data_IF_946939482482
#
_entry.id   IF_946939482482
#
_cell.length_a   1.000
_cell.length_b   1.000
_cell.length_c   1.000
_cell.angle_alpha   90.00
_cell.angle_beta   90.00
_cell.angle_gamma   90.00
#
_symmetry.space_group_name_H-M   'P 1'
#
loop_
_entity.id
_entity.type
_entity.pdbx_description
1 polymer ?
#
# COMPACT_ATOMS: atom_id res chain seq x y z
N UNK A 1 10.41 10.16 -20.69
CA UNK A 1 9.56 8.77 -20.29
C UNK A 1 8.17 8.20 -20.57
N UNK A 2 7.75 7.49 -21.24
CA UNK A 2 6.05 7.18 -21.37
C UNK A 2 5.58 7.16 -19.68
N UNK A 3 4.30 7.09 -19.88
CA UNK A 3 3.94 7.23 -18.60
C UNK A 3 3.60 6.12 -17.99
N UNK A 4 3.80 4.92 -18.90
CA UNK A 4 3.72 3.52 -18.56
C UNK A 4 4.98 3.30 -17.97
N UNK A 5 6.33 3.35 -18.24
CA UNK A 5 7.57 3.64 -17.83
C UNK A 5 7.99 3.99 -16.36
N UNK A 6 6.90 5.24 -16.05
CA UNK A 6 6.74 5.53 -14.76
C UNK A 6 5.89 4.65 -14.00
N UNK A 7 5.37 4.49 -14.52
CA UNK A 7 4.05 3.71 -13.35
C UNK A 7 4.74 1.81 -12.89
N UNK A 8 5.27 1.81 -14.11
CA UNK A 8 6.50 0.23 -13.95
C UNK A 8 7.52 0.50 -12.74
N UNK A 9 8.42 1.52 -13.00
CA UNK A 9 8.73 2.03 -11.71
C UNK A 9 8.17 2.30 -10.56
N UNK A 10 7.39 2.75 -10.53
CA UNK A 10 6.56 3.39 -9.20
C UNK A 10 6.17 2.21 -8.35
N UNK A 11 5.51 1.33 -9.30
CA UNK A 11 4.68 0.36 -8.63
C UNK A 11 6.46 -0.90 -8.38
N UNK A 12 7.49 -1.13 -8.60
CA UNK A 12 8.48 -1.42 -8.12
C UNK A 12 8.74 -0.87 -6.58
N UNK A 13 9.15 0.63 -6.83
CA UNK A 13 9.41 1.60 -5.79
C UNK A 13 8.79 1.17 -4.54
N UNK A 14 7.33 1.08 -4.88
CA UNK A 14 6.15 0.68 -3.89
C UNK A 14 5.90 -0.84 -3.26
N UNK A 15 6.48 -1.69 -4.23
CA UNK A 15 6.03 -2.90 -3.60
C UNK A 15 7.24 -3.18 -2.71
N UNK A 16 8.54 -2.68 -3.38
CA UNK A 16 9.75 -2.93 -2.14
C UNK A 16 10.03 -2.68 -1.39
N UNK A 17 9.23 -1.08 -0.81
CA UNK A 17 8.84 -0.11 0.14
C UNK A 17 8.17 -0.88 1.27
N UNK A 18 6.61 -1.01 0.90
CA UNK A 18 5.62 -1.67 1.82
C UNK A 18 6.26 -3.56 2.17
N UNK A 19 6.70 -3.91 1.08
CA UNK A 19 7.10 -5.23 1.88
C UNK A 19 8.49 -4.97 2.38
N UNK A 20 9.07 -4.25 2.56
CA UNK A 20 10.39 -3.98 3.61
C UNK A 20 9.59 -3.76 5.21
N UNK A 21 8.68 -2.48 4.99
CA UNK A 21 7.95 -2.08 6.08
C UNK A 21 6.94 -3.17 6.49
N UNK A 22 6.20 -4.49 5.86
CA UNK A 22 5.39 -4.92 6.51
C UNK A 22 6.21 -6.11 7.37
N UNK A 23 7.74 -6.58 6.86
CA UNK A 23 8.25 -7.33 7.40
C UNK A 23 9.07 -6.85 8.87
N UNK A 24 9.32 -5.53 8.49
CA UNK A 24 9.87 -4.62 9.74
C UNK A 24 8.90 -4.41 10.47
N UNK A 25 7.49 -4.37 10.92
CA UNK A 25 6.27 -4.46 11.15
C UNK A 25 6.05 -5.59 11.66
N UNK A 26 5.77 -6.27 10.84
CA UNK A 26 5.48 -7.73 11.99
C UNK A 26 6.46 -8.57 12.68
N UNK A 27 7.64 -8.23 12.42
CA UNK A 27 8.75 -8.07 13.63
C UNK A 27 8.41 -7.64 14.87
N UNK A 28 8.60 -6.24 14.76
CA UNK A 28 8.13 -5.61 15.80
C UNK A 28 6.58 -5.34 16.77
N UNK A 29 5.51 -5.89 15.97
CA UNK A 29 4.91 -6.35 16.33
C UNK A 29 4.67 -7.63 17.23
N UNK A 30 5.41 -8.55 16.58
CA UNK A 30 5.33 -9.89 17.64
C UNK A 30 5.87 -10.09 18.62
N UNK A 31 7.46 -9.79 18.66
CA UNK A 31 8.43 -9.59 19.18
C UNK A 31 7.71 -8.25 20.71
N UNK A 32 7.00 -7.19 19.84
CA UNK A 32 6.70 -6.32 20.83
C UNK A 32 5.06 -6.42 21.75
N UNK A 33 4.73 -7.42 21.37
CA UNK A 33 3.47 -7.70 21.44
C UNK A 33 2.77 -7.02 21.24
N UNK A 34 2.34 -6.30 20.30
CA UNK A 34 1.35 -4.96 19.77
C UNK A 34 0.76 -5.69 18.71
N UNK A 35 -0.53 -5.60 19.06
CA UNK A 35 -1.82 -5.75 17.78
C UNK A 35 -1.65 -4.59 16.76
N UNK A 36 -1.39 -3.70 17.37
CA UNK A 36 -1.29 -2.68 16.40
C UNK A 36 -0.27 -2.28 15.32
N UNK A 37 0.68 -2.97 15.60
CA UNK A 37 1.78 -2.70 14.77
C UNK A 37 1.47 -4.34 13.40
N UNK A 38 0.87 -5.19 14.70
CA UNK A 38 0.77 -6.57 13.37
C UNK A 38 -0.63 -6.34 12.39
N UNK A 39 -1.59 -5.55 12.91
CA UNK A 39 -2.70 -4.81 12.13
C UNK A 39 -1.91 -3.95 10.58
N UNK A 40 -1.09 -2.88 11.15
CA UNK A 40 -0.19 -2.49 10.07
C UNK A 40 0.72 -2.86 9.62
N UNK A 41 1.03 -4.18 9.63
CA UNK A 41 1.76 -5.19 8.90
C UNK A 41 0.98 -5.68 8.43
N UNK A 42 -0.36 -6.43 8.09
CA UNK A 42 -1.05 -6.99 7.23
C UNK A 42 -1.71 -5.61 6.32
N UNK A 43 -1.93 -4.32 6.64
CA UNK A 43 -2.12 -3.60 5.58
C UNK A 43 -0.64 -3.90 5.03
N UNK A 44 0.17 -3.15 5.47
CA UNK A 44 1.53 -2.84 3.99
C UNK A 44 1.62 -4.50 3.63
N UNK A 45 1.48 -5.54 4.14
CA UNK A 45 1.53 -6.72 3.00
C UNK A 45 -0.04 -6.98 1.91
N UNK A 46 -1.45 -6.39 2.29
CA UNK A 46 -2.19 -5.82 1.22
C UNK A 46 -1.72 -5.18 0.05
N UNK A 47 -1.25 -3.81 0.53
CA UNK A 47 -0.70 -2.86 -0.57
C UNK A 47 0.40 -3.48 -1.10
N UNK A 48 1.19 -4.24 -0.79
CA UNK A 48 1.86 -5.32 -1.70
C UNK A 48 1.39 -6.08 -2.80
N UNK A 49 0.20 -6.54 -2.53
CA UNK A 49 -0.56 -7.40 -3.16
C UNK A 49 -1.52 -7.20 -3.99
N UNK A 50 -1.89 -5.81 -3.51
CA UNK A 50 -2.96 -4.63 -4.76
C UNK A 50 -1.58 -4.45 -5.63
N UNK A 51 -0.60 -3.75 -5.54
CA UNK A 51 0.24 -3.23 -6.16
C UNK A 51 1.07 -4.06 -7.30
N UNK A 52 0.98 -5.43 -6.96
CA UNK A 52 1.48 -6.12 -7.84
C UNK A 52 0.71 -6.87 -8.32
N UNK A 53 -0.84 -6.72 -8.46
CA UNK A 53 -2.02 -6.70 -9.26
C UNK A 53 -1.83 -6.29 -10.26
N UNK A 54 -2.19 -5.02 -9.68
CA UNK A 54 -1.81 -3.28 -10.90
C UNK A 54 -0.80 -4.11 -11.66
N UNK A 55 0.46 -4.30 -11.49
CA UNK A 55 1.31 -4.43 -12.05
C UNK A 55 1.18 -5.48 -13.03
N UNK A 56 0.51 -6.42 -12.86
CA UNK A 56 0.27 -7.73 -13.67
C UNK A 56 -0.34 -7.04 -14.73
N UNK A 57 -1.71 -6.54 -14.19
CA UNK A 57 -2.59 -6.16 -15.17
C UNK A 57 -2.00 -4.70 -15.74
N UNK A 58 -1.46 -4.20 -15.61
CA UNK A 58 -0.92 -3.15 -16.57
C UNK A 58 0.14 -3.58 -17.48
N UNK A 59 0.77 -4.37 -17.16
CA UNK A 59 2.11 -5.38 -17.76
C UNK A 59 0.98 -6.01 -19.08
N UNK A 60 -0.55 -6.53 -18.79
CA UNK A 60 -1.20 -7.47 -19.26
C UNK A 60 -2.06 -6.28 -20.70
N UNK A 61 -2.57 -5.59 -19.87
CA UNK A 61 -3.09 -4.48 -20.75
C UNK A 61 -2.32 -3.50 -21.99
N UNK A 62 -1.28 -3.53 -22.06
CA UNK A 62 -0.12 -3.40 -23.17
C UNK A 62 0.34 -4.08 -23.63
N UNK A 63 -0.28 -5.35 -23.91
CA UNK A 63 0.49 -6.07 -24.73
C UNK A 63 -0.56 -5.83 -26.07
N UNK A 64 0.53 -5.71 -27.00
CA UNK A 64 -0.21 -5.51 -28.56
C UNK A 64 -1.45 -6.59 -28.50
N UNK A 65 -1.89 -6.20 -29.95
CA UNK A 65 -2.94 -6.89 -30.47
C UNK A 65 -2.49 -8.51 -30.45
N UNK A 66 -3.07 -9.72 -30.36
CA UNK A 66 -2.89 -10.81 -30.51
C UNK A 66 -4.15 -11.25 -31.48
N UNK A 67 -4.19 -12.71 -32.27
CA UNK A 67 -5.53 -13.58 -33.24
C UNK A 67 -6.54 -13.24 -32.56
N UNK A 68 -6.71 -13.86 -30.87
CA UNK A 68 -7.73 -14.02 -30.05
C UNK A 68 -8.23 -12.55 -29.33
N UNK A 69 -7.53 -11.03 -29.54
CA UNK A 69 -8.03 -9.95 -28.92
C UNK A 69 -7.40 -9.34 -30.11
N UNK A 70 -8.71 -9.21 -31.35
CA UNK A 70 -8.08 -7.97 -32.83
C UNK A 70 -8.21 -6.32 -32.01
N UNK A 71 -9.14 -6.41 -31.25
CA UNK A 71 -9.11 -4.77 -30.23
C UNK A 71 -7.67 -4.52 -29.83
N UNK A 72 -7.37 -5.16 -28.89
CA UNK A 72 -6.15 -5.23 -28.60
C UNK A 72 -6.66 -5.51 -26.51
N UNK A 73 -5.63 -5.61 -25.49
CA UNK A 73 -5.61 -6.49 -24.57
C UNK A 73 -6.17 -5.13 -23.49
N UNK A 74 -6.26 -3.64 -24.24
CA UNK A 74 -6.37 -2.70 -23.19
C UNK A 74 -7.68 -2.33 -21.92
N UNK A 75 -8.59 -3.04 -22.76
CA UNK A 75 -10.05 -3.51 -21.79
C UNK A 75 -9.76 -4.21 -20.28
N UNK A 76 -8.61 -4.87 -19.94
CA UNK A 76 -8.46 -5.67 -18.86
C UNK A 76 -8.18 -4.66 -17.80
N UNK A 77 -7.43 -3.61 -18.17
CA UNK A 77 -7.23 -2.44 -16.94
C UNK A 77 -8.26 -2.36 -16.30
N UNK A 78 -9.55 -1.98 -16.73
CA UNK A 78 -10.76 -1.67 -15.60
C UNK A 78 -11.07 -3.21 -14.92
N UNK A 79 -11.06 -3.87 -15.36
CA UNK A 79 -11.22 -5.26 -14.87
C UNK A 79 -10.32 -5.38 -13.66
N UNK A 80 -8.48 -5.40 -13.78
CA UNK A 80 -7.81 -5.39 -12.54
C UNK A 80 -8.62 -4.39 -11.81
N UNK A 81 -8.36 -3.39 -12.40
CA UNK A 81 -8.89 -1.91 -11.09
C UNK A 81 -9.83 -2.99 -10.46
N UNK A 82 -11.29 -3.27 -11.33
CA UNK A 82 -12.14 -3.57 -10.40
C UNK A 82 -11.89 -4.74 -9.07
N UNK A 83 -11.09 -5.70 -9.42
CA UNK A 83 -10.53 -6.58 -8.67
C UNK A 83 -9.90 -6.27 -7.71
N UNK A 84 -8.97 -5.40 -8.10
CA UNK A 84 -8.06 -4.42 -6.46
C UNK A 84 -8.70 -3.88 -5.98
N UNK A 85 -9.98 -3.20 -6.23
CA UNK A 85 -11.15 -2.70 -5.37
C UNK A 85 -11.69 -3.44 -4.62
N UNK A 86 -11.98 -4.64 -5.47
CA UNK A 86 -12.38 -5.57 -4.14
C UNK A 86 -11.96 -6.02 -3.07
N UNK A 87 -10.47 -6.49 -4.03
CA UNK A 87 -9.46 -7.43 -2.28
C UNK A 87 -9.19 -6.02 -1.32
N UNK A 88 -9.73 -4.66 -1.80
CA UNK A 88 -9.54 -3.42 -1.16
C UNK A 88 -10.46 -3.13 0.41
N UNK A 89 -11.95 -3.97 -0.59
CA UNK A 89 -12.32 -3.46 0.34
C UNK A 89 -12.58 -4.66 1.51
N UNK A 90 -12.09 -5.88 0.97
CA UNK A 90 -12.29 -7.38 1.93
C UNK A 90 -11.43 -7.05 2.61
N UNK A 91 -10.08 -6.60 2.26
CA UNK A 91 -9.52 -6.34 3.52
C UNK A 91 -9.40 -5.15 4.46
N UNK A 92 -10.19 -3.84 4.15
CA UNK A 92 -10.46 -2.88 5.50
C UNK A 92 -12.25 -3.74 6.34
N UNK A 93 -12.59 -4.56 5.76
CA UNK A 93 -13.39 -4.86 6.41
C UNK A 93 -13.38 -6.19 7.63
N UNK A 94 -11.96 -6.89 7.19
CA UNK A 94 -11.35 -8.05 7.96
C UNK A 94 -10.45 -7.00 9.08
N UNK A 95 -9.90 -5.59 8.84
CA UNK A 95 -9.44 -4.71 9.40
C UNK A 95 -10.22 -4.10 10.49
N UNK A 96 -10.97 -3.53 9.66
CA UNK A 96 -12.59 -3.18 10.65
C UNK A 96 -12.93 -4.08 12.01
N UNK A 97 -12.96 -5.57 11.18
CA UNK A 97 -13.77 -6.59 12.07
C UNK A 97 -12.46 -6.97 13.63
N UNK A 98 -11.23 -6.92 13.12
CA UNK A 98 -10.03 -6.88 13.99
C UNK A 98 -10.28 -5.70 14.78
N UNK A 99 -10.30 -5.13 14.54
CA UNK A 99 -10.04 -3.20 15.42
C UNK A 99 -11.31 -3.50 16.89
N UNK A 100 -12.41 -4.04 15.90
CA UNK A 100 -13.61 -4.20 17.03
C UNK A 100 -13.48 -5.22 17.80
N UNK A 101 -13.09 -6.07 17.47
CA UNK A 101 -12.39 -7.35 18.56
C UNK A 101 -11.74 -7.23 19.55
N UNK A 102 -10.67 -6.47 19.09
CA UNK A 102 -9.95 -6.46 19.26
C UNK A 102 -9.49 -4.82 20.85
N UNK A 103 -10.92 -4.05 20.67
CA UNK A 103 -11.42 -3.15 21.56
C UNK A 103 -12.03 -3.65 22.77
N UNK A 104 -12.88 -4.86 22.65
CA UNK A 104 -13.67 -5.69 23.21
C UNK A 104 -12.41 -6.44 24.02
N UNK A 105 -11.67 -7.41 23.45
CA UNK A 105 -10.88 -8.13 24.85
C UNK A 105 -9.55 -7.38 25.76
N UNK A 106 -9.52 -7.29 27.00
CA UNK A 106 -8.38 -7.12 27.87
C UNK A 106 -6.96 -7.21 27.24
N UNK A 107 -5.75 -7.25 26.55
CA UNK A 107 -4.51 -7.16 25.65
C UNK A 107 -3.76 -7.06 27.23
N UNK A 108 -2.65 -7.78 27.10
CA UNK A 108 -1.39 -7.01 28.11
C UNK A 108 -0.74 -6.04 27.11
N UNK A 109 -0.45 -5.00 27.95
CA UNK A 109 0.08 -3.67 27.93
C UNK A 109 1.43 -3.83 26.55
N UNK A 110 1.30 -3.31 25.48
CA UNK A 110 2.50 -3.68 24.39
C UNK A 110 3.63 -2.82 25.12
N UNK A 111 4.74 -3.32 24.81
CA UNK A 111 5.83 -2.91 25.68
C UNK A 111 6.74 -1.18 24.75
N UNK A 112 6.81 -0.49 26.26
CA UNK A 112 6.72 0.56 25.79
C UNK A 112 7.77 1.32 24.56
N UNK A 113 8.78 0.11 23.96
CA UNK A 113 10.12 0.70 22.83
C UNK A 113 8.79 0.73 21.72
N UNK A 114 7.73 -0.43 21.47
CA UNK A 114 6.74 -0.53 20.20
C UNK A 114 6.40 0.72 19.56
N UNK A 115 6.52 1.86 20.94
CA UNK A 115 5.84 3.21 20.87
C UNK A 115 7.26 4.05 20.32
N UNK A 116 8.71 3.73 19.82
CA UNK A 116 9.63 3.83 19.53
C UNK A 116 9.57 3.92 17.91
N UNK A 117 9.24 2.50 17.75
CA UNK A 117 9.06 2.03 16.40
C UNK A 117 8.16 2.14 15.84
N UNK A 118 6.99 2.65 16.36
CA UNK A 118 5.44 2.92 15.49
C UNK A 118 5.90 4.84 15.89
N UNK A 119 6.74 5.69 15.90
CA UNK A 119 7.31 6.64 15.97
C UNK A 119 7.92 7.02 14.72
N UNK A 120 9.07 6.08 15.06
CA UNK A 120 10.04 5.84 13.46
C UNK A 120 9.58 5.75 12.17
N UNK A 121 8.25 4.74 12.43
CA UNK A 121 7.21 4.40 10.78
C UNK A 121 6.50 5.66 10.21
N UNK A 122 6.22 6.34 11.27
CA UNK A 122 5.18 7.53 10.86
C UNK A 122 6.23 8.77 11.11
N UNK A 123 7.11 9.16 11.44
CA UNK A 123 8.50 9.61 10.64
C UNK A 123 8.78 9.66 9.82
N UNK A 124 9.00 8.24 9.12
CA UNK A 124 9.51 7.69 7.52
C UNK A 124 7.96 7.91 6.61
N UNK A 125 7.02 7.76 6.89
CA UNK A 125 5.77 8.28 6.18
C UNK A 125 5.73 9.70 6.07
N UNK A 126 5.73 10.24 6.99
CA UNK A 126 5.91 11.56 6.68
C UNK A 126 7.35 12.64 5.69
N UNK A 127 7.99 11.55 6.52
CA UNK A 127 8.99 12.04 5.16
C UNK A 127 8.99 11.87 3.96
N UNK A 128 8.57 10.68 3.31
CA UNK A 128 8.13 10.17 2.39
C UNK A 128 6.91 11.23 1.68
N UNK A 129 6.15 11.58 2.21
CA UNK A 129 5.08 12.24 2.05
C UNK A 129 5.48 13.67 1.71
N UNK A 130 6.29 14.40 2.47
CA UNK A 130 7.17 15.41 2.04
C UNK A 130 7.70 15.32 0.86
N UNK A 131 8.61 14.16 0.21
CA UNK A 131 9.37 14.01 -0.61
C UNK A 131 8.12 14.16 -1.35
N UNK A 132 7.10 13.15 -1.59
CA UNK A 132 6.63 12.80 -3.30
C UNK A 132 5.92 14.41 -3.49
N UNK A 133 4.80 14.88 -2.19
CA UNK A 133 4.56 15.80 -2.29
C UNK A 133 5.17 17.42 -2.93
N UNK A 134 6.61 16.87 -2.69
CA UNK A 134 7.24 18.53 -3.20
C UNK A 134 7.63 17.94 -5.07
N UNK A 135 7.99 16.85 -5.21
CA UNK A 135 7.97 16.75 -6.38
C UNK A 135 6.62 16.35 -7.13
N UNK A 136 5.18 16.35 -6.86
CA UNK A 136 4.41 16.39 -7.39
C UNK A 136 3.95 17.58 -7.52
N UNK A 137 4.22 18.78 -6.70
CA UNK A 137 4.00 20.43 -6.71
C UNK A 137 5.05 20.93 -8.20
N UNK A 138 6.38 20.41 -7.91
CA UNK A 138 6.99 20.59 -9.05
C UNK A 138 6.58 20.30 -10.61
N UNK A 139 6.01 18.69 -10.87
CA UNK A 139 5.60 17.90 -11.96
C UNK A 139 4.25 18.12 -12.89
N UNK A 140 3.41 19.45 -11.70
CA UNK A 140 1.80 19.10 -11.67
C UNK A 140 1.43 17.99 -12.08
N UNK A 141 1.70 17.24 -11.42
CA UNK A 141 1.29 15.87 -11.89
C UNK A 141 -0.43 14.89 -10.63
N UNK A 142 -1.35 15.48 -10.93
CA UNK A 142 -2.14 14.83 -10.35
C UNK A 142 -2.39 13.51 -9.63
N UNK A 143 -1.52 12.37 -10.21
CA UNK A 143 -1.05 11.41 -9.81
C UNK A 143 -0.18 10.81 -8.67
N UNK A 144 1.09 11.79 -8.77
CA UNK A 144 1.90 11.81 -7.80
C UNK A 144 1.27 13.05 -6.42
N UNK A 145 0.40 13.72 -6.55
CA UNK A 145 -0.84 14.58 -5.48
C UNK A 145 -1.33 13.14 -4.71
N UNK A 146 -2.19 12.43 -5.21
CA UNK A 146 -2.78 11.30 -4.58
C UNK A 146 -2.33 10.47 -4.09
N UNK A 147 -0.98 9.99 -4.62
CA UNK A 147 0.04 9.04 -4.07
C UNK A 147 0.54 9.32 -2.66
N UNK A 148 1.09 10.53 -2.36
CA UNK A 148 1.38 11.09 -1.21
C UNK A 148 0.25 11.72 -0.28
N UNK A 149 -0.52 11.91 -0.77
CA UNK A 149 -2.09 11.98 0.05
C UNK A 149 -2.17 10.46 0.57
N UNK A 150 -1.65 9.75 -0.18
CA UNK A 150 -2.39 8.04 0.55
C UNK A 150 -0.87 7.66 1.77
N UNK A 151 0.18 8.19 1.15
CA UNK A 151 1.52 8.63 2.38
C UNK A 151 1.11 8.87 3.61
N UNK A 152 0.46 10.29 3.73
CA UNK A 152 -0.33 10.84 4.56
C UNK A 152 -1.48 10.23 5.59
N UNK A 153 -2.14 9.63 5.02
CA UNK A 153 -3.69 9.04 5.61
C UNK A 153 -2.70 7.64 6.04
N UNK A 154 -2.14 6.94 5.39
CA UNK A 154 -0.78 5.90 6.02
C UNK A 154 -0.02 6.05 7.32
N UNK A 155 0.13 7.37 7.63
CA UNK A 155 0.47 8.26 8.48
C UNK A 155 -0.23 8.11 9.84
N UNK A 156 -1.86 8.61 9.68
CA UNK A 156 -2.25 9.05 10.25
C UNK A 156 -3.03 7.73 11.00
N UNK A 157 -3.03 6.84 10.15
CA UNK A 157 -3.84 5.41 10.43
C UNK A 157 -3.14 4.88 11.12
N UNK A 158 -1.34 4.56 11.30
CA UNK A 158 -0.66 4.11 11.98
C UNK A 158 -0.25 4.48 13.31
#
# INVERSE_FOLDING_TARGET
MSAEQVAIRTSYFSIGGNAALAIIKALAGYFGNSFALIADAIESTTDVFSSTLVLLGLKYATRPADENHPYGHGRIEPLVTFVVVGFLITSATVIAYEAVQNIMMPHKSPKAWTLIVLGAIILWKELSYRIVVRKAKESGSSSLKADAWHHRSDAITS
#
